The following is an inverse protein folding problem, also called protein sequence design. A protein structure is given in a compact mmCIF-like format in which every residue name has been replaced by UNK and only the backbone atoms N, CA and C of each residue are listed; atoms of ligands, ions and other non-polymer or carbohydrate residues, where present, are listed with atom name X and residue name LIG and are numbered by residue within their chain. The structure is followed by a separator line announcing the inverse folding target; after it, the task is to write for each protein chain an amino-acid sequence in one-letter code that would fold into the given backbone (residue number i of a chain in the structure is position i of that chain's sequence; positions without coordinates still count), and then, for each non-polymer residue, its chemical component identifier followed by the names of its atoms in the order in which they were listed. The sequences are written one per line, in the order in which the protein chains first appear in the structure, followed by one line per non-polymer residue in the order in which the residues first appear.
data_IF_403731714057
#
_entry.id   IF_403731714057
#
_cell.length_a   1.000
_cell.length_b   1.000
_cell.length_c   1.000
_cell.angle_alpha   90.00
_cell.angle_beta   90.00
_cell.angle_gamma   90.00
#
_symmetry.space_group_name_H-M   'P 1'
#
loop_
_entity.id
_entity.type
_entity.pdbx_description
1 polymer ?
#
# COMPACT_ATOMS: atom_id res chain seq x y z
N UNK A 1 -19.12 -4.35 -20.55
CA UNK A 1 -18.23 -3.88 -20.37
C UNK A 1 -17.18 -5.05 -19.62
N UNK A 2 -16.14 -5.57 -19.19
CA UNK A 2 -15.58 -6.66 -18.30
C UNK A 2 -15.40 -5.81 -16.85
N UNK A 3 -15.75 -5.99 -15.84
CA UNK A 3 -15.89 -5.23 -14.47
C UNK A 3 -14.46 -5.90 -14.30
N UNK A 4 -13.10 -5.13 -14.65
CA UNK A 4 -11.80 -5.29 -14.38
C UNK A 4 -12.26 -5.24 -12.57
N UNK A 5 -12.28 -6.25 -11.94
CA UNK A 5 -11.38 -6.05 -10.58
C UNK A 5 -10.55 -4.97 -10.33
N UNK A 6 -11.51 -3.62 -9.53
CA UNK A 6 -10.00 -2.75 -9.39
C UNK A 6 -9.30 -2.70 -8.47
N UNK A 7 -8.04 -2.29 -8.19
CA UNK A 7 -6.72 -2.37 -7.09
C UNK A 7 -7.68 -1.44 -6.40
N UNK A 8 -7.54 -2.21 -4.60
CA UNK A 8 -7.60 -1.73 -3.78
C UNK A 8 -6.73 -1.73 -2.92
N UNK A 9 -6.36 -0.67 -2.18
CA UNK A 9 -5.90 -0.43 -0.83
C UNK A 9 -5.86 -0.18 0.04
N UNK A 10 -6.52 -0.52 1.14
CA UNK A 10 -6.33 0.08 2.63
C UNK A 10 -5.62 0.20 3.32
N UNK A 11 -5.25 0.98 4.21
CA UNK A 11 -4.47 1.94 4.92
C UNK A 11 -4.57 1.90 6.55
N UNK A 12 -4.24 1.49 6.88
CA UNK A 12 -4.41 1.35 8.44
C UNK A 12 -3.01 2.28 9.19
N UNK A 13 -3.51 3.55 9.93
CA UNK A 13 -2.14 4.42 10.48
C UNK A 13 -2.86 5.51 11.29
N UNK A 14 -2.56 4.82 12.57
CA UNK A 14 -2.24 5.88 13.97
C UNK A 14 -4.17 5.55 14.40
N UNK A 15 -4.54 4.80 14.18
CA UNK A 15 -6.01 3.95 14.57
C UNK A 15 -7.15 4.52 13.20
N UNK A 16 -6.48 4.94 12.03
CA UNK A 16 -7.55 5.88 11.01
C UNK A 16 -7.02 5.26 10.20
N UNK A 17 -8.10 4.40 9.15
CA UNK A 17 -8.28 3.70 8.40
C UNK A 17 -8.67 4.81 6.60
N UNK A 18 -7.94 4.33 5.74
CA UNK A 18 -8.41 4.92 4.50
C UNK A 18 -8.01 3.80 3.15
N UNK A 19 -8.93 3.11 2.49
CA UNK A 19 -9.30 2.59 1.02
C UNK A 19 -9.15 3.76 -0.30
N UNK A 20 -8.44 3.15 -0.71
CA UNK A 20 -7.79 3.81 -1.83
C UNK A 20 -8.39 2.73 -3.33
N UNK A 21 -9.18 3.18 -4.04
CA UNK A 21 -9.63 3.05 -5.25
C UNK A 21 -8.41 2.98 -6.45
N UNK A 22 -8.40 2.14 -7.26
CA UNK A 22 -7.47 2.84 -8.88
C UNK A 22 -7.68 1.65 -9.32
N UNK A 23 -7.79 1.73 -10.94
CA UNK A 23 -7.68 1.03 -12.34
C UNK A 23 -6.53 0.69 -12.79
N UNK A 24 -5.09 1.06 -11.98
CA UNK A 24 -4.41 0.29 -12.99
C UNK A 24 -3.15 0.33 -11.71
N UNK A 25 -2.34 -0.81 -11.56
CA UNK A 25 -1.41 -1.10 -11.06
C UNK A 25 -0.28 0.51 -10.35
N UNK A 26 -0.44 1.15 -11.56
CA UNK A 26 0.69 2.34 -11.74
C UNK A 26 0.05 3.19 -10.70
N UNK A 27 -1.25 3.49 -10.71
CA UNK A 27 -2.29 4.52 -9.97
C UNK A 27 -2.52 3.94 -8.53
N UNK A 28 -2.42 2.85 -8.49
CA UNK A 28 -1.88 2.47 -7.24
C UNK A 28 -1.22 2.26 -6.94
N UNK A 29 -0.20 1.89 -7.22
CA UNK A 29 1.04 2.41 -6.05
C UNK A 29 1.88 3.57 -5.96
N UNK A 30 1.16 4.98 -7.06
CA UNK A 30 1.29 5.98 -6.59
C UNK A 30 0.77 6.67 -5.56
N UNK A 31 -0.31 6.07 -5.50
CA UNK A 31 -1.58 6.66 -4.51
C UNK A 31 -1.56 6.23 -3.22
N UNK A 32 -0.98 4.80 -2.85
CA UNK A 32 -0.44 4.09 -1.81
C UNK A 32 0.91 4.71 -1.52
N UNK A 33 1.76 4.82 -2.05
CA UNK A 33 2.90 5.81 -2.07
C UNK A 33 2.40 7.10 -1.18
N UNK A 34 1.85 7.52 -1.94
CA UNK A 34 1.31 9.00 -1.54
C UNK A 34 0.81 9.84 -0.23
N UNK A 35 0.46 8.07 0.06
CA UNK A 35 -0.61 8.49 1.54
C UNK A 35 0.38 8.04 2.53
N UNK A 36 1.42 6.93 2.44
CA UNK A 36 2.44 6.59 3.43
C UNK A 36 2.96 7.40 3.82
N UNK A 37 3.67 8.30 2.47
CA UNK A 37 4.66 9.18 3.11
C UNK A 37 3.85 10.80 3.72
N UNK A 38 2.79 10.59 3.84
CA UNK A 38 2.04 11.69 4.85
C UNK A 38 2.33 11.20 6.42
N UNK A 39 3.00 9.80 6.65
CA UNK A 39 3.48 9.62 7.89
C UNK A 39 5.13 9.45 8.21
N UNK A 40 5.35 9.34 7.04
CA UNK A 40 7.13 9.82 7.17
C UNK A 40 7.86 10.61 8.72
N UNK A 41 8.80 9.96 9.53
CA UNK A 41 8.91 10.81 10.56
C UNK A 41 8.01 10.53 11.53
N UNK A 42 6.55 10.01 11.56
CA UNK A 42 5.40 10.11 12.62
C UNK A 42 5.91 8.85 13.47
N UNK A 43 5.89 8.93 14.63
CA UNK A 43 5.73 7.84 15.63
C UNK A 43 4.40 6.95 15.49
N UNK A 44 4.08 6.18 14.49
CA UNK A 44 2.52 5.67 14.32
C UNK A 44 3.05 4.48 13.36
N UNK A 45 2.28 3.36 14.15
CA UNK A 45 1.77 2.23 13.42
C UNK A 45 1.05 2.25 12.36
N UNK A 46 2.03 2.11 10.66
CA UNK A 46 1.28 1.93 9.63
C UNK A 46 1.84 0.78 9.64
N UNK A 47 0.11 0.05 8.46
CA UNK A 47 -0.26 -1.01 7.79
C UNK A 47 -1.42 -0.87 6.83
N UNK A 48 -0.79 -1.79 5.96
CA UNK A 48 -2.02 -2.40 4.78
C UNK A 48 -2.87 -3.31 4.15
N UNK A 49 -3.37 -3.50 3.24
CA UNK A 49 -4.01 -4.84 2.77
C UNK A 49 -4.39 -4.09 1.52
N UNK A 50 -3.92 -5.21 0.48
CA UNK A 50 -3.86 -4.96 -1.14
C UNK A 50 -4.92 -6.27 -1.37
N UNK A 51 -6.13 -5.49 -2.61
CA UNK A 51 -6.57 -6.61 -3.58
C UNK A 51 -6.46 -6.05 -4.68
N UNK A 52 -6.14 -6.93 -5.30
CA UNK A 52 -5.72 -6.53 -6.84
C UNK A 52 -6.02 -7.76 -7.66
N UNK A 53 -6.67 -7.56 -9.15
CA UNK A 53 -7.61 -8.62 -9.99
C UNK A 53 -6.10 -9.76 -10.54
N UNK A 54 -4.93 -9.78 -10.13
CA UNK A 54 -4.61 -10.99 -9.57
C UNK A 54 -3.46 -10.68 -9.18
N UNK A 55 -2.69 -12.05 -8.32
CA UNK A 55 -1.55 -12.40 -7.43
C UNK A 55 -0.44 -12.13 -7.62
N UNK A 56 0.06 -11.91 -9.14
CA UNK A 56 0.71 -10.84 -9.54
C UNK A 56 1.24 -9.91 -8.90
N UNK A 57 0.41 -9.31 -9.67
CA UNK A 57 -0.01 -7.59 -9.55
C UNK A 57 -0.20 -7.65 -7.84
N UNK A 58 -0.78 -8.26 -7.06
CA UNK A 58 -0.66 -8.17 -5.61
C UNK A 58 0.82 -8.22 -5.10
N UNK A 59 1.32 -9.47 -5.89
CA UNK A 59 2.90 -9.51 -5.24
C UNK A 59 3.60 -8.06 -5.16
N UNK A 60 3.39 -7.55 -6.67
CA UNK A 60 4.16 -6.43 -6.98
C UNK A 60 3.82 -5.20 -6.39
N UNK A 61 2.68 -5.21 -5.80
CA UNK A 61 2.28 -3.96 -5.20
C UNK A 61 2.66 -4.10 -3.82
N UNK A 62 2.50 -5.25 -3.21
CA UNK A 62 3.18 -5.66 -2.07
C UNK A 62 4.27 -5.18 -1.99
N UNK A 63 5.17 -5.88 -2.46
CA UNK A 63 6.71 -5.38 -2.40
C UNK A 63 6.58 -3.78 -2.60
N UNK A 64 6.75 -3.49 -3.18
CA UNK A 64 6.77 -1.96 -3.69
C UNK A 64 6.09 -1.60 -2.41
N UNK A 65 5.01 -1.19 -1.92
CA UNK A 65 4.73 -0.89 -0.49
C UNK A 65 5.32 -1.32 0.63
N UNK A 66 5.89 -2.22 0.55
CA UNK A 66 6.46 -2.66 1.79
C UNK A 66 7.96 -2.29 1.85
N UNK A 67 8.48 -2.35 0.90
CA UNK A 67 9.81 -1.23 0.49
C UNK A 67 9.27 -0.13 0.73
N UNK A 68 8.72 0.82 0.47
CA UNK A 68 8.51 2.34 0.79
C UNK A 68 8.18 2.48 2.18
N UNK A 69 7.58 1.61 2.83
CA UNK A 69 7.18 1.67 4.22
C UNK A 69 8.70 1.55 5.18
N UNK A 70 9.31 0.33 4.51
CA UNK A 70 10.94 0.06 5.43
C UNK A 70 11.51 1.27 5.11
N UNK A 71 11.73 1.67 3.99
CA UNK A 71 12.72 3.27 3.63
C UNK A 71 11.85 4.42 4.94
N UNK A 72 10.56 4.50 5.31
CA UNK A 72 10.37 5.05 6.10
C UNK A 72 10.43 5.17 7.29
N UNK A 73 10.34 3.97 7.96
CA UNK A 73 10.60 3.73 9.32
C UNK A 73 11.64 3.29 9.63
N UNK A 74 12.93 3.43 8.37
CA UNK A 74 14.57 2.35 8.98
C UNK A 74 14.16 1.62 9.69
N UNK A 75 13.49 0.76 9.73
CA UNK A 75 13.12 -0.96 10.47
C UNK A 75 13.72 -1.29 8.82
N UNK A 76 14.97 -1.94 8.77
CA UNK A 76 15.02 -3.06 7.63
C UNK A 76 14.71 -4.33 8.59
N UNK A 77 14.10 -4.53 8.89
CA UNK A 77 13.11 -6.24 9.48
C UNK A 77 11.81 -6.12 9.26
N UNK A 78 11.57 -7.30 8.01
CA UNK A 78 10.21 -7.50 7.54
C UNK A 78 9.87 -8.70 8.20
N UNK A 79 9.09 -8.56 9.35
CA UNK A 79 8.61 -9.78 10.15
C UNK A 79 8.00 -10.57 8.73
N UNK A 80 7.95 -11.66 8.28
CA UNK A 80 7.89 -12.86 7.28
C UNK A 80 6.64 -13.12 7.82
#
# INVERSE_FOLDING_TARGET
MPNATPFEITILAGGVQRTLLARTEREAALMGESVLRRFEGKATLIGFWIDAPDRAALKRLGAYLGNVLSEMTGTGEVVA
#
